data_IF_892720500810
#
_entry.id   IF_892720500810
#
_cell.length_a   1.000
_cell.length_b   1.000
_cell.length_c   1.000
_cell.angle_alpha   90.00
_cell.angle_beta   90.00
_cell.angle_gamma   90.00
#
_symmetry.space_group_name_H-M   'P 1'
#
loop_
_entity.id
_entity.type
_entity.pdbx_description
1 polymer ?
#
# COMPACT_ATOMS: atom_id res chain seq x y z
N UNK A 1 17.54 -0.44 -1.17
CA UNK A 1 18.14 0.19 -0.86
C UNK A 1 18.76 0.72 -2.44
N UNK A 2 17.92 1.81 -3.03
CA UNK A 2 18.51 1.76 -4.36
C UNK A 2 19.89 2.86 -4.33
N UNK A 3 20.44 3.36 -3.60
CA UNK A 3 21.70 3.95 -3.16
C UNK A 3 23.00 3.00 -3.31
N UNK A 4 22.52 1.61 -2.45
CA UNK A 4 23.72 0.58 -2.17
C UNK A 4 23.57 -0.34 -3.19
N UNK A 5 22.59 -0.50 -3.96
CA UNK A 5 22.14 -1.55 -4.98
C UNK A 5 21.93 -2.56 -4.22
N UNK A 6 20.97 -2.97 -2.94
CA UNK A 6 20.93 -3.81 -2.10
C UNK A 6 19.14 -4.23 -1.99
N UNK A 7 19.33 -5.31 -1.70
CA UNK A 7 17.96 -5.68 -0.77
C UNK A 7 17.76 -5.78 0.21
N UNK A 8 17.25 -5.19 1.08
CA UNK A 8 16.86 -5.08 2.72
C UNK A 8 15.50 -5.51 2.92
N UNK A 9 15.56 -6.59 3.86
CA UNK A 9 14.27 -7.64 4.05
C UNK A 9 14.27 -7.34 5.85
N UNK A 10 13.02 -7.16 5.72
CA UNK A 10 13.11 -7.46 7.56
C UNK A 10 12.42 -8.35 7.83
N UNK A 11 13.08 -9.23 9.21
CA UNK A 11 12.81 -10.25 10.04
C UNK A 11 11.99 -10.09 11.08
N UNK A 12 10.60 -9.80 11.18
CA UNK A 12 10.10 -9.68 11.70
C UNK A 12 10.05 -10.59 13.29
N UNK A 13 10.13 -11.80 13.03
CA UNK A 13 10.59 -12.61 14.34
C UNK A 13 11.81 -12.43 14.94
N UNK A 14 12.77 -12.00 14.40
CA UNK A 14 14.10 -11.83 14.72
C UNK A 14 14.22 -10.18 15.17
N UNK A 15 13.22 -9.39 14.77
CA UNK A 15 13.60 -7.70 14.73
C UNK A 15 14.98 -6.95 14.17
N UNK A 16 15.03 -7.50 12.94
CA UNK A 16 16.45 -7.06 12.09
C UNK A 16 16.14 -6.88 10.81
N UNK A 17 16.79 -5.93 10.28
CA UNK A 17 16.98 -5.47 8.73
C UNK A 17 18.12 -6.81 8.73
N UNK A 18 17.83 -7.08 7.26
CA UNK A 18 18.92 -8.25 6.23
C UNK A 18 19.11 -7.80 5.57
N UNK A 19 20.31 -7.43 5.23
CA UNK A 19 20.80 -7.04 3.47
C UNK A 19 21.74 -7.93 2.70
N UNK A 20 21.10 -7.61 1.91
CA UNK A 20 21.67 -8.47 0.70
C UNK A 20 22.01 -7.93 -0.38
N UNK A 21 23.31 -8.16 -1.13
CA UNK A 21 23.29 -8.05 -2.49
C UNK A 21 21.94 -8.20 -3.53
N UNK A 22 22.12 -7.77 -4.63
CA UNK A 22 20.70 -8.05 -5.37
C UNK A 22 21.49 -9.39 -6.18
N UNK A 23 22.17 -10.01 -6.24
CA UNK A 23 22.64 -11.62 -6.69
C UNK A 23 22.22 -12.26 -5.08
N UNK A 24 21.91 -12.23 -4.19
CA UNK A 24 21.20 -12.96 -2.85
C UNK A 24 22.36 -13.32 -2.16
N UNK A 25 23.41 -12.65 -1.91
CA UNK A 25 24.51 -12.82 -1.21
C UNK A 25 24.40 -11.80 0.18
N UNK A 26 24.01 -12.57 1.24
CA UNK A 26 24.17 -11.93 2.99
C UNK A 26 25.31 -10.92 2.77
N UNK A 27 24.89 -9.40 3.51
CA UNK A 27 25.63 -8.55 3.84
C UNK A 27 25.72 -8.35 4.93
N UNK A 28 24.87 -8.39 5.88
CA UNK A 28 25.09 -7.89 7.40
C UNK A 28 23.21 -8.10 7.59
N UNK A 29 23.23 -8.08 9.22
CA UNK A 29 21.97 -7.98 10.13
C UNK A 29 21.91 -7.02 10.87
N UNK A 30 21.20 -5.98 11.16
CA UNK A 30 20.77 -4.38 12.17
C UNK A 30 19.87 -4.99 13.00
N UNK A 31 19.95 -4.91 14.40
CA UNK A 31 19.05 -4.79 15.35
C UNK A 31 17.68 -3.86 15.36
N UNK A 32 16.93 -3.76 15.75
CA UNK A 32 16.03 -3.03 15.72
C UNK A 32 14.94 -3.22 16.90
N UNK A 33 14.71 -2.29 17.62
CA UNK A 33 13.96 -2.02 18.77
C UNK A 33 12.27 -2.79 18.92
N UNK A 34 11.71 -2.02 17.62
CA UNK A 34 10.42 -2.50 17.07
C UNK A 34 9.89 -3.88 16.28
N UNK A 35 8.98 -4.24 16.55
CA UNK A 35 8.10 -5.30 16.04
C UNK A 35 7.08 -4.98 15.41
N UNK A 36 6.34 -5.92 14.64
CA UNK A 36 4.81 -6.20 14.21
C UNK A 36 4.79 -4.48 13.37
N UNK A 37 5.92 -4.16 12.60
CA UNK A 37 5.29 -3.08 11.09
C UNK A 37 4.69 -3.47 10.06
N UNK A 38 3.93 -2.49 9.35
CA UNK A 38 2.99 -3.13 8.52
C UNK A 38 3.90 -3.29 7.03
N UNK A 39 4.65 -2.39 6.90
CA UNK A 39 5.94 -1.84 5.95
C UNK A 39 7.28 -0.90 6.28
N UNK A 40 7.72 -0.54 5.44
CA UNK A 40 8.91 0.35 5.82
C UNK A 40 9.62 0.57 4.43
N UNK A 41 10.02 2.08 4.23
CA UNK A 41 10.66 2.73 3.25
C UNK A 41 12.37 3.35 3.58
N UNK A 42 13.49 3.03 2.77
CA UNK A 42 14.76 4.02 3.42
C UNK A 42 14.12 5.21 2.45
N UNK A 43 15.09 6.28 2.88
CA UNK A 43 14.80 7.47 2.45
C UNK A 43 16.34 7.72 1.89
N UNK A 44 16.12 9.12 1.06
CA UNK A 44 17.13 9.50 0.79
C UNK A 44 18.76 9.78 1.25
N UNK A 45 18.46 9.70 2.49
CA UNK A 45 19.29 10.30 3.84
C UNK A 45 19.95 8.94 4.18
N UNK A 46 19.13 7.81 3.75
CA UNK A 46 19.44 6.18 4.27
C UNK A 46 19.17 6.20 5.52
N UNK A 47 17.73 7.23 6.09
CA UNK A 47 17.50 6.45 7.33
C UNK A 47 16.41 5.77 6.53
N UNK A 48 15.47 4.37 7.83
CA UNK A 48 14.69 3.73 7.65
C UNK A 48 13.56 4.37 8.18
N UNK A 49 12.47 4.07 7.55
CA UNK A 49 11.27 4.72 7.95
C UNK A 49 10.39 3.89 7.34
N UNK A 50 9.15 3.48 9.28
CA UNK A 50 9.16 2.14 9.42
C UNK A 50 7.22 2.91 9.68
N UNK A 51 6.04 2.25 8.92
CA UNK A 51 4.46 2.12 9.50
C UNK A 51 4.57 1.10 10.29
N UNK A 52 4.04 1.63 11.44
CA UNK A 52 3.71 0.25 12.88
C UNK A 52 2.25 0.86 13.19
N UNK A 53 2.03 -0.43 14.01
CA UNK A 53 0.38 -0.89 14.75
C UNK A 53 0.34 -0.46 15.66
N UNK A 54 -0.34 -0.32 16.74
CA UNK A 54 -0.41 0.44 18.13
C UNK A 54 -0.68 -1.54 18.52
N UNK A 55 0.86 -1.71 19.09
CA UNK A 55 0.49 -3.34 19.65
C UNK A 55 1.52 -3.46 21.37
N UNK A 56 0.75 -4.09 21.85
CA UNK A 56 1.68 -4.66 23.18
C UNK A 56 3.05 -5.04 22.92
N UNK A 57 3.20 -5.42 21.98
CA UNK A 57 4.37 -5.89 21.65
C UNK A 57 5.55 -4.60 21.47
N UNK A 58 5.36 -3.69 21.28
CA UNK A 58 6.25 -2.07 21.05
C UNK A 58 5.82 -1.28 22.35
N UNK A 59 5.19 -1.82 23.94
CA UNK A 59 5.42 -0.69 24.61
C UNK A 59 6.71 -0.50 24.93
N UNK A 60 7.65 -1.28 25.31
CA UNK A 60 9.19 -1.05 25.79
C UNK A 60 9.46 -0.23 24.80
N UNK A 61 9.40 0.54 23.99
CA UNK A 61 9.36 2.00 23.23
C UNK A 61 9.25 3.04 24.16
N UNK A 62 8.46 2.87 25.17
CA UNK A 62 8.25 4.38 25.92
C UNK A 62 7.31 5.33 25.52
N UNK A 63 7.99 5.92 25.03
CA UNK A 63 7.04 7.68 24.63
C UNK A 63 7.51 7.36 22.99
N UNK A 64 7.65 6.17 22.56
CA UNK A 64 7.70 5.80 20.76
C UNK A 64 6.36 5.13 20.64
N UNK A 65 5.89 4.50 21.72
CA UNK A 65 4.91 3.29 21.63
C UNK A 65 3.40 3.79 20.91
N UNK A 66 2.76 4.88 21.00
CA UNK A 66 1.71 5.71 20.66
C UNK A 66 2.12 6.11 18.96
N UNK A 67 3.12 5.91 18.44
CA UNK A 67 3.56 6.51 17.65
C UNK A 67 3.44 5.67 16.11
N UNK A 68 2.67 6.03 14.82
CA UNK A 68 2.64 5.38 14.13
C UNK A 68 3.75 4.97 12.62
N UNK A 69 4.10 6.40 12.94
CA UNK A 69 5.63 6.34 11.89
C UNK A 69 7.35 6.47 12.91
N UNK A 70 7.58 5.74 12.48
CA UNK A 70 8.97 5.47 13.73
C UNK A 70 10.31 5.79 12.78
N UNK A 71 11.38 6.43 12.61
CA UNK A 71 12.39 6.77 12.08
C UNK A 71 13.80 6.18 12.96
N UNK A 72 14.42 4.89 11.84
CA UNK A 72 15.51 4.13 12.55
C UNK A 72 17.32 4.76 11.59
N UNK A 73 17.98 5.17 12.21
CA UNK A 73 19.21 5.40 11.43
C UNK A 73 19.93 4.08 10.62
N UNK A 74 20.67 4.25 10.16
CA UNK A 74 21.51 2.85 9.25
C UNK A 74 21.74 1.67 10.05
N UNK A 75 22.31 2.15 11.65
CA UNK A 75 21.94 1.11 12.61
C UNK A 75 21.42 0.43 13.22
N UNK A 76 19.98 0.72 13.35
CA UNK A 76 18.77 0.54 13.88
C UNK A 76 18.49 0.99 15.06
N UNK A 77 18.88 2.01 15.46
CA UNK A 77 18.84 3.00 16.33
C UNK A 77 17.59 3.73 15.82
N UNK A 78 16.74 3.86 16.82
CA UNK A 78 15.45 4.49 16.92
C UNK A 78 15.32 5.98 17.43
N UNK A 79 15.28 7.34 15.96
CA UNK A 79 16.10 8.26 16.16
C UNK A 79 14.66 9.45 16.78
N UNK A 80 13.65 9.01 15.88
CA UNK A 80 12.48 10.04 15.92
C UNK A 80 11.17 9.16 15.59
N UNK A 81 9.93 9.85 16.12
CA UNK A 81 8.47 9.46 15.38
C UNK A 81 8.00 10.70 15.27
N UNK A 82 6.97 9.82 14.78
CA UNK A 82 5.79 10.90 13.66
C UNK A 82 4.04 9.60 14.12
N UNK A 83 3.32 11.27 13.67
CA UNK A 83 2.07 10.77 13.50
C UNK A 83 1.33 10.03 14.99
N UNK A 84 1.40 10.42 16.07
CA UNK A 84 0.38 9.99 16.98
C UNK A 84 -0.99 10.23 16.97
N UNK A 85 -1.43 8.79 16.92
CA UNK A 85 -2.63 8.32 16.70
C UNK A 85 -3.27 7.03 17.87
N UNK A 86 -4.19 7.11 19.10
CA UNK A 86 -4.42 6.60 19.69
C UNK A 86 -4.55 5.31 19.44
N UNK A 87 -5.33 4.61 17.89
CA UNK A 87 -6.22 3.98 17.45
C UNK A 87 -5.89 3.80 16.16
N UNK A 88 -5.40 3.73 15.08
CA UNK A 88 -5.57 3.25 13.73
C UNK A 88 -4.82 2.11 13.74
N UNK A 89 -5.73 0.86 13.34
CA UNK A 89 -5.21 -0.77 12.95
C UNK A 89 -4.18 -0.79 12.15
N UNK A 90 -4.73 0.14 10.85
CA UNK A 90 -3.47 0.29 9.88
C UNK A 90 -3.32 1.56 9.19
N UNK A 91 -2.11 1.42 8.26
CA UNK A 91 -1.50 2.73 7.79
C UNK A 91 -0.76 1.78 6.88
N UNK A 92 -1.03 2.65 5.74
CA UNK A 92 0.80 1.92 4.74
C UNK A 92 1.44 3.18 4.43
N UNK A 93 3.07 2.84 3.98
CA UNK A 93 4.02 3.50 3.34
C UNK A 93 3.88 3.07 1.89
N UNK A 94 3.45 4.21 1.05
CA UNK A 94 3.88 3.73 -0.33
C UNK A 94 5.04 4.18 -1.26
N UNK A 95 5.05 3.80 -2.29
CA UNK A 95 6.71 4.03 -2.63
C UNK A 95 6.75 5.04 -3.57
N UNK A 96 7.66 5.64 -3.78
CA UNK A 96 8.64 6.46 -4.66
C UNK A 96 7.82 8.01 -5.26
N UNK A 97 7.75 9.16 -4.36
CA UNK A 97 8.15 9.53 -3.36
C UNK A 97 7.35 8.56 -2.49
N UNK A 98 8.04 8.56 -0.97
CA UNK A 98 7.55 7.82 0.07
C UNK A 98 5.86 8.78 0.77
N UNK A 99 5.28 7.87 1.09
CA UNK A 99 4.41 8.73 1.34
C UNK A 99 3.42 7.64 2.47
N UNK A 100 2.51 8.34 3.43
CA UNK A 100 2.20 7.82 4.82
C UNK A 100 0.60 8.23 4.08
N UNK A 101 -0.10 6.80 4.57
CA UNK A 101 -1.46 6.74 4.15
C UNK A 101 -2.22 5.95 4.88
N UNK A 102 -2.87 6.71 6.08
CA UNK A 102 -3.49 6.48 7.44
C UNK A 102 -4.74 5.91 6.37
N UNK A 103 -4.90 4.78 6.64
CA UNK A 103 -6.31 4.45 5.98
C UNK A 103 -6.95 4.30 6.92
N UNK A 104 -8.85 4.94 6.45
CA UNK A 104 -9.58 5.30 7.45
C UNK A 104 -9.82 6.95 7.19
N UNK A 105 -8.92 7.82 7.15
CA UNK A 105 -8.79 8.99 7.54
C UNK A 105 -8.60 10.13 5.83
N UNK A 106 -8.77 9.06 5.27
CA UNK A 106 -8.77 10.29 3.57
C UNK A 106 -8.02 11.51 3.22
N UNK A 107 -6.85 11.08 4.18
CA UNK A 107 -5.32 11.40 4.06
C UNK A 107 -4.52 10.95 3.57
N UNK A 108 -3.16 11.65 2.64
CA UNK A 108 -2.02 11.47 2.58
C UNK A 108 -1.09 12.30 2.51
N UNK A 109 -0.19 11.57 2.75
CA UNK A 109 1.14 12.28 3.76
C UNK A 109 2.54 12.12 2.85
N UNK A 110 3.50 13.31 2.56
CA UNK A 110 4.40 12.80 2.27
C UNK A 110 5.54 12.94 3.04
N UNK A 111 6.18 12.05 3.36
CA UNK A 111 7.29 11.22 4.43
C UNK A 111 8.86 11.92 3.83
N UNK A 112 9.51 12.71 4.45
CA UNK A 112 10.76 13.06 4.29
C UNK A 112 11.58 12.94 5.44
N UNK A 113 12.70 13.17 5.61
CA UNK A 113 14.06 13.02 6.43
C UNK A 113 13.57 14.04 8.03
N UNK A 114 12.90 14.75 8.02
CA UNK A 114 12.52 16.17 8.75
C UNK A 114 11.09 16.27 9.23
N UNK A 115 9.84 15.78 8.41
CA UNK A 115 8.81 16.08 8.02
C UNK A 115 7.87 14.84 7.81
N UNK A 116 6.53 14.92 8.31
CA UNK A 116 5.57 14.29 7.92
C UNK A 116 4.75 15.72 7.20
N UNK A 117 4.44 15.65 6.14
CA UNK A 117 3.46 16.82 5.61
C UNK A 117 2.30 16.39 4.78
N UNK A 118 1.11 16.84 4.99
CA UNK A 118 -0.18 16.75 4.73
C UNK A 118 -0.08 16.86 3.29
N UNK A 119 -0.12 16.28 2.19
CA UNK A 119 -0.19 16.47 0.64
C UNK A 119 -2.03 16.37 -0.05
N UNK A 120 -2.77 15.51 0.47
CA UNK A 120 -3.68 15.74 -0.21
C UNK A 120 -5.15 15.27 0.76
N UNK A 121 -5.67 16.07 1.11
CA UNK A 121 -6.97 15.30 1.89
C UNK A 121 -8.32 14.83 1.01
N UNK A 122 -8.66 14.24 0.43
CA UNK A 122 -10.15 13.52 0.02
C UNK A 122 -11.19 14.17 0.83
N UNK A 123 -11.79 14.72 0.03
CA UNK A 123 -13.34 15.20 0.37
C UNK A 123 -14.58 14.16 0.37
N UNK A 124 -15.19 13.57 1.04
CA UNK A 124 -16.34 12.41 1.13
C UNK A 124 -17.39 13.33 2.09
N UNK A 125 -17.46 14.02 2.06
CA UNK A 125 -18.68 15.16 2.83
C UNK A 125 -19.91 14.94 2.27
N UNK A 126 -20.16 14.35 0.76
CA UNK A 126 -21.55 13.75 0.65
C UNK A 126 -21.73 12.62 0.48
N UNK A 127 -20.74 11.14 0.98
CA UNK A 127 -20.77 9.88 1.18
C UNK A 127 -20.23 9.32 2.21
N UNK A 128 -20.61 10.08 3.67
CA UNK A 128 -20.15 9.58 4.80
C UNK A 128 -19.11 9.27 5.19
N UNK A 129 -18.13 10.03 5.42
CA UNK A 129 -16.74 9.65 5.26
C UNK A 129 -16.49 9.59 6.71
N UNK A 130 -15.73 8.66 6.88
CA UNK A 130 -14.84 8.24 8.50
C UNK A 130 -14.46 8.92 9.05
N UNK A 131 -15.38 9.06 10.48
CA UNK A 131 -14.65 10.27 11.18
C UNK A 131 -13.59 9.91 12.29
N UNK A 132 -12.56 10.90 12.41
CA UNK A 132 -10.95 10.78 13.10
C UNK A 132 -11.30 10.51 14.43
N UNK A 133 -12.27 11.08 14.59
CA UNK A 133 -12.67 11.77 16.24
C UNK A 133 -13.22 9.84 17.06
N UNK A 134 -14.14 9.04 16.15
CA UNK A 134 -14.52 7.64 16.28
C UNK A 134 -13.44 7.08 16.25
N UNK A 135 -11.86 7.52 15.82
CA UNK A 135 -10.96 6.28 15.80
C UNK A 135 -10.54 5.82 17.38
N UNK A 136 -10.74 4.61 17.56
CA UNK A 136 -10.49 4.54 19.58
C UNK A 136 -11.22 4.53 20.22
N UNK A 137 -12.96 4.94 19.73
CA UNK A 137 -13.84 5.42 20.83
C UNK A 137 -14.91 3.86 20.88
N UNK A 138 -14.07 2.80 20.01
CA UNK A 138 -14.96 1.45 19.86
C UNK A 138 -14.62 0.59 21.31
N UNK A 139 -15.92 0.17 21.51
CA UNK A 139 -15.82 -0.81 23.00
C UNK A 139 -15.49 -2.63 22.63
N UNK A 140 -15.52 -2.61 21.02
CA UNK A 140 -15.17 -4.08 20.37
C UNK A 140 -14.87 -4.08 19.55
N UNK A 141 -14.68 -4.73 18.30
CA UNK A 141 -14.03 -5.04 17.14
C UNK A 141 -15.44 -5.11 16.38
N UNK A 142 -16.64 -5.93 16.63
CA UNK A 142 -17.82 -5.78 16.09
C UNK A 142 -18.17 -4.52 15.86
N UNK A 143 -18.43 -3.62 17.21
CA UNK A 143 -18.86 -2.45 16.55
C UNK A 143 -17.96 -1.35 15.87
N UNK A 144 -16.59 -1.67 15.96
CA UNK A 144 -15.54 -1.26 14.64
C UNK A 144 -15.87 -1.28 13.40
N UNK A 145 -15.85 -2.83 12.92
CA UNK A 145 -16.38 -3.15 11.93
C UNK A 145 -17.41 -2.86 11.06
N UNK A 146 -18.78 -2.73 12.09
CA UNK A 146 -19.66 -2.67 11.44
C UNK A 146 -20.05 -1.02 11.24
N UNK A 147 -19.54 -0.33 11.95
CA UNK A 147 -18.88 1.37 12.26
C UNK A 147 -18.43 1.91 10.49
N UNK A 148 -17.02 0.89 10.04
CA UNK A 148 -15.91 1.18 8.75
C UNK A 148 -17.19 0.47 7.60
N UNK A 149 -17.90 -0.44 8.06
CA UNK A 149 -18.83 -1.10 6.88
C UNK A 149 -20.20 0.44 6.41
N UNK A 150 -20.18 0.92 7.38
CA UNK A 150 -21.03 1.75 6.93
C UNK A 150 -20.61 3.56 6.00
N UNK A 151 -19.25 3.23 6.71
CA UNK A 151 -18.76 4.81 6.15
C UNK A 151 -17.45 4.88 5.09
N UNK A 152 -17.31 6.06 3.91
CA UNK A 152 -16.67 5.85 3.12
C UNK A 152 -14.88 5.94 3.69
N UNK A 153 -14.10 5.36 2.88
CA UNK A 153 -12.67 5.92 3.40
C UNK A 153 -12.34 5.50 2.14
N UNK A 154 -10.67 5.86 2.34
CA UNK A 154 -9.67 5.26 1.19
C UNK A 154 -8.69 3.72 1.86
N UNK A 155 -8.87 2.94 0.64
CA UNK A 155 -8.76 1.64 0.56
C UNK A 155 -7.18 1.52 0.67
N UNK A 156 -6.91 1.98 -0.55
CA UNK A 156 -5.35 1.98 -1.04
C UNK A 156 -5.36 2.93 -1.95
N UNK A 157 -3.92 3.08 -2.23
CA UNK A 157 -3.66 4.17 -2.95
C UNK A 157 -1.88 3.95 -3.32
N UNK A 158 -1.80 4.53 -4.71
CA UNK A 158 -1.06 4.78 -5.10
C UNK A 158 -0.14 6.49 -6.08
N UNK A 159 0.82 6.66 -6.22
CA UNK A 159 0.43 7.77 -6.96
C UNK A 159 2.30 7.42 -8.01
N UNK A 160 1.96 8.11 -8.94
CA UNK A 160 3.52 8.75 -10.03
C UNK A 160 3.25 9.86 -10.22
N UNK A 161 3.92 10.32 -11.47
CA UNK A 161 4.32 11.49 -11.38
C UNK A 161 2.85 12.40 -12.57
N UNK A 162 2.21 11.38 -13.26
CA UNK A 162 1.23 11.90 -13.79
C UNK A 162 -0.49 11.76 -12.93
N UNK A 163 -0.39 10.76 -12.69
CA UNK A 163 -1.45 10.31 -11.88
C UNK A 163 -2.12 9.87 -10.62
N UNK A 164 -2.57 10.08 -10.03
CA UNK A 164 -3.66 9.24 -8.70
C UNK A 164 -3.73 7.87 -8.95
N UNK A 165 -4.55 6.99 -8.00
CA UNK A 165 -4.67 5.70 -8.56
C UNK A 165 -5.04 5.95 -7.12
N UNK A 166 -6.35 5.71 -6.73
CA UNK A 166 -6.74 5.00 -5.29
C UNK A 166 -8.19 4.06 -5.34
N UNK A 167 -8.27 3.44 -4.33
CA UNK A 167 -9.48 2.92 -4.23
C UNK A 167 -10.38 3.10 -2.40
N UNK A 168 -11.67 3.38 -3.12
CA UNK A 168 -12.09 4.20 -2.09
C UNK A 168 -13.44 2.72 -1.75
N UNK A 169 -13.53 2.48 -0.37
CA UNK A 169 -14.40 1.40 0.23
C UNK A 169 -15.86 2.64 0.36
N UNK A 170 -17.17 1.99 0.35
CA UNK A 170 -18.33 2.88 -0.01
C UNK A 170 -18.84 1.76 1.46
N UNK A 171 -20.42 2.33 1.97
CA UNK A 171 -21.12 1.20 2.98
C UNK A 171 -21.17 0.18 2.20
N UNK A 172 -21.13 -0.90 2.30
CA UNK A 172 -22.00 -2.31 2.09
C UNK A 172 -20.42 -2.78 1.34
N UNK A 173 -19.11 -2.23 1.86
CA UNK A 173 -18.07 -3.12 1.32
C UNK A 173 -18.21 -2.97 -0.32
N UNK A 174 -18.61 -2.20 -0.71
CA UNK A 174 -18.57 -1.66 -2.37
C UNK A 174 -16.94 -0.40 -2.58
N UNK A 175 -16.76 -1.37 -3.53
CA UNK A 175 -15.47 -0.47 -3.88
C UNK A 175 -15.35 0.53 -5.03
N UNK A 176 -14.90 1.23 -5.43
CA UNK A 176 -14.90 2.00 -6.21
C UNK A 176 -13.01 1.99 -6.68
N UNK A 177 -13.22 2.27 -7.88
CA UNK A 177 -11.82 3.05 -8.27
C UNK A 177 -11.55 3.98 -8.76
N UNK A 178 -10.91 5.17 -8.90
CA UNK A 178 -10.78 6.23 -9.02
C UNK A 178 -9.35 6.73 -9.10
N UNK A 179 -9.16 7.60 -10.19
CA UNK A 179 -8.11 7.88 -11.20
C UNK A 179 -8.26 9.95 -11.12
N UNK A 180 -6.83 10.11 -11.16
CA UNK A 180 -6.67 11.54 -11.21
C UNK A 180 -5.62 11.87 -11.90
N UNK A 181 -5.97 12.70 -12.83
CA UNK A 181 -4.86 13.05 -13.93
C UNK A 181 -4.08 14.70 -13.37
N UNK A 182 -3.26 14.31 -13.09
CA UNK A 182 -2.52 15.88 -12.34
C UNK A 182 -2.16 17.11 -13.45
N UNK A 183 -2.50 16.20 -14.26
CA UNK A 183 -1.94 17.95 -15.62
C UNK A 183 -3.60 18.18 -15.67
N UNK A 184 -4.19 17.40 -16.03
CA UNK A 184 -5.86 17.87 -17.07
C UNK A 184 -6.60 18.20 -15.83
N UNK A 185 -6.33 17.66 -14.30
CA UNK A 185 -7.26 17.93 -12.68
C UNK A 185 -8.41 17.37 -12.85
N UNK A 186 -8.55 16.51 -13.72
CA UNK A 186 -9.61 15.69 -13.89
C UNK A 186 -9.55 14.39 -13.12
N UNK A 187 -10.40 13.97 -12.40
CA UNK A 187 -11.23 13.15 -11.20
C UNK A 187 -12.02 11.78 -12.06
N UNK A 188 -11.90 10.75 -11.92
CA UNK A 188 -12.32 9.87 -12.75
C UNK A 188 -12.92 8.86 -11.15
N UNK A 189 -14.47 8.81 -11.12
CA UNK A 189 -14.27 7.65 -10.61
C UNK A 189 -15.33 6.60 -11.06
N UNK A 190 -15.17 5.15 -11.03
CA UNK A 190 -15.23 3.92 -11.44
C UNK A 190 -15.99 2.97 -10.54
N UNK A 191 -17.34 2.81 -10.56
CA UNK A 191 -17.76 1.64 -10.19
C UNK A 191 -17.53 0.09 -10.61
N UNK A 192 -16.68 0.27 -12.16
CA UNK A 192 -16.29 -0.86 -13.03
C UNK A 192 -15.70 -0.53 -13.75
N UNK A 193 -14.57 -1.21 -14.32
CA UNK A 193 -14.26 -0.48 -15.71
C UNK A 193 -13.40 -2.00 -16.59
N UNK A 194 -13.93 -1.81 -17.80
CA UNK A 194 -13.47 -2.37 -18.82
C UNK A 194 -12.07 -2.09 -19.00
N UNK A 195 -11.09 -2.76 -18.53
CA UNK A 195 -10.05 -3.42 -18.64
C UNK A 195 -8.97 -4.10 -20.14
N UNK A 196 -8.77 -3.10 -21.10
CA UNK A 196 -8.05 -3.30 -22.17
C UNK A 196 -6.87 -4.58 -21.95
N UNK A 197 -6.42 -4.61 -20.92
CA UNK A 197 -5.43 -5.28 -20.37
C UNK A 197 -5.68 -6.46 -20.71
N UNK A 198 -5.39 -7.65 -20.75
CA UNK A 198 -5.19 -9.39 -20.08
C UNK A 198 -5.48 -9.96 -18.42
N UNK A 199 -5.52 -8.77 -17.79
CA UNK A 199 -4.97 -8.82 -16.81
C UNK A 199 -6.42 -8.18 -15.99
N UNK A 200 -7.14 -8.91 -15.31
CA UNK A 200 -8.03 -8.17 -14.35
C UNK A 200 -7.01 -7.92 -12.91
N UNK A 201 -6.84 -7.01 -12.73
CA UNK A 201 -6.87 -6.30 -11.92
C UNK A 201 -7.41 -6.43 -10.20
N UNK A 202 -6.96 -7.02 -9.99
CA UNK A 202 -7.25 -7.51 -8.53
C UNK A 202 -6.48 -6.50 -7.36
N UNK A 203 -6.91 -5.19 -7.10
CA UNK A 203 -6.43 -4.28 -6.20
C UNK A 203 -6.62 -4.85 -4.34
N UNK A 204 -7.18 -5.52 -4.21
CA UNK A 204 -6.74 -6.34 -3.11
C UNK A 204 -5.87 -6.81 -2.80
N UNK A 205 -4.68 -6.98 -3.48
CA UNK A 205 -3.26 -7.61 -3.12
C UNK A 205 -2.08 -6.34 -3.32
N UNK A 206 -2.56 -5.37 -3.64
CA UNK A 206 -1.95 -4.09 -3.23
C UNK A 206 -1.33 -3.55 -4.72
N UNK A 207 -1.62 -2.52 -4.76
CA UNK A 207 -0.94 -1.07 -5.14
C UNK A 207 -0.06 -0.46 -5.43
N UNK A 208 0.34 -0.53 -6.58
CA UNK A 208 2.02 -0.14 -6.22
C UNK A 208 2.44 1.41 -7.25
N UNK A 209 3.37 1.71 -7.42
CA UNK A 209 4.07 2.92 -8.53
C UNK A 209 5.39 2.58 -8.88
N UNK A 210 5.50 2.15 -10.17
CA UNK A 210 7.08 2.79 -10.44
C UNK A 210 7.00 3.62 -11.98
N UNK A 211 8.37 4.52 -11.69
CA UNK A 211 8.44 5.71 -12.99
C UNK A 211 6.78 6.21 -12.88
N UNK A 212 6.66 5.82 -14.57
CA UNK A 212 4.77 6.30 -15.09
C UNK A 212 4.02 5.22 -14.99
N UNK A 213 4.43 4.15 -14.18
CA UNK A 213 3.93 2.56 -14.48
C UNK A 213 2.71 2.78 -13.16
N UNK A 214 2.14 2.06 -12.68
CA UNK A 214 1.10 1.44 -11.89
C UNK A 214 1.39 -0.14 -11.98
N UNK A 215 1.70 -0.77 -10.98
CA UNK A 215 1.91 -1.99 -10.28
C UNK A 215 0.41 -2.53 -9.91
N UNK A 216 0.19 -3.68 -9.70
CA UNK A 216 -0.49 -4.75 -8.99
C UNK A 216 0.28 -5.99 -8.86
N UNK A 217 0.13 -6.78 -7.90
CA UNK A 217 0.69 -8.20 -7.22
C UNK A 217 -0.74 -8.76 -7.69
N UNK A 218 -0.37 -10.15 -8.81
CA UNK A 218 -1.61 -11.06 -8.75
C UNK A 218 -1.08 -11.96 -8.72
N UNK A 219 -2.28 -13.22 -8.20
CA UNK A 219 -2.13 -14.38 -7.78
C UNK A 219 -1.95 -15.18 -8.85
N UNK A 220 -1.09 -16.34 -9.07
CA UNK A 220 -1.90 -17.63 -10.21
C UNK A 220 -2.94 -18.36 -10.04
N UNK A 221 -3.87 -18.29 -8.78
CA UNK A 221 -4.85 -18.79 -8.79
C UNK A 221 -6.30 -17.68 -9.20
N UNK A 222 -5.58 -16.54 -9.12
CA UNK A 222 -6.55 -14.92 -9.94
C UNK A 222 -6.66 -15.46 -11.30
N UNK A 223 -5.30 -15.49 -11.62
CA UNK A 223 -4.74 -15.40 -13.35
C UNK A 223 -5.84 -16.43 -14.04
N UNK A 224 -5.76 -17.71 -13.09
CA UNK A 224 -5.79 -19.23 -13.58
C UNK A 224 -7.78 -18.82 -13.25
N UNK A 225 -7.90 -18.37 -13.17
CA UNK A 225 -9.61 -18.12 -12.53
C UNK A 225 -10.11 -17.00 -13.74
N UNK A 226 -9.23 -16.12 -14.02
CA UNK A 226 -9.80 -14.85 -15.40
C UNK A 226 -9.83 -15.42 -16.64
N UNK A 227 -8.49 -16.91 -16.68
CA UNK A 227 -8.50 -17.27 -18.27
C UNK A 227 -9.64 -18.14 -18.63
N UNK A 228 -10.15 -18.76 -17.62
CA UNK A 228 -11.24 -19.75 -17.36
C UNK A 228 -12.41 -18.84 -17.82
N UNK A 229 -12.95 -17.67 -17.18
CA UNK A 229 -13.66 -16.47 -17.09
C UNK A 229 -13.15 -15.93 -18.79
N UNK A 230 -12.41 -15.84 -19.19
CA UNK A 230 -11.92 -15.01 -20.67
C UNK A 230 -12.30 -16.49 -21.84
N UNK A 231 -11.62 -17.75 -21.37
CA UNK A 231 -12.57 -18.43 -22.27
C UNK A 231 -14.12 -18.84 -22.60
N UNK A 232 -14.53 -18.76 -21.57
CA UNK A 232 -16.24 -19.11 -21.28
C UNK A 232 -17.02 -17.80 -21.74
N UNK A 233 -16.34 -16.87 -22.61
CA UNK A 233 -16.84 -15.12 -23.28
C UNK A 233 -16.38 -15.11 -24.37
N UNK A 234 -17.39 -14.66 -25.33
CA UNK A 234 -17.47 -14.58 -26.57
C UNK A 234 -16.65 -13.35 -27.09
N UNK A 235 -16.21 -12.37 -25.98
CA UNK A 235 -15.90 -10.79 -26.16
C UNK A 235 -14.83 -10.54 -25.31
N UNK A 236 -13.68 -11.14 -25.55
CA UNK A 236 -12.45 -11.30 -24.89
C UNK A 236 -11.34 -12.07 -25.59
N UNK A 237 -10.57 -11.83 -25.85
CA UNK A 237 -9.18 -12.26 -26.47
C UNK A 237 -7.91 -12.08 -25.60
N UNK A 238 -7.35 -12.77 -24.94
CA UNK A 238 -5.99 -13.01 -24.50
C UNK A 238 -4.85 -12.11 -25.57
N UNK A 239 -4.25 -11.02 -25.30
CA UNK A 239 -2.98 -11.02 -26.18
C UNK A 239 -1.63 -12.09 -26.59
N UNK A 240 -1.46 -12.40 -27.70
CA UNK A 240 -0.82 -12.96 -28.00
C UNK A 240 0.94 -12.88 -27.27
N UNK A 241 1.18 -11.88 -26.90
CA UNK A 241 2.59 -11.63 -25.85
C UNK A 241 2.20 -11.99 -24.44
N UNK A 242 0.96 -11.95 -24.34
CA UNK A 242 0.50 -12.65 -22.68
C UNK A 242 -0.06 -13.90 -22.66
N UNK A 243 -0.48 -14.73 -23.66
CA UNK A 243 -0.88 -16.01 -23.54
C UNK A 243 0.25 -16.99 -23.01
N UNK A 244 1.45 -17.00 -23.39
CA UNK A 244 2.74 -17.58 -22.56
C UNK A 244 2.82 -17.44 -21.03
N UNK A 245 2.14 -16.77 -20.34
CA UNK A 245 2.12 -16.22 -19.21
C UNK A 245 1.13 -17.59 -18.79
N UNK A 246 -0.28 -17.31 -18.97
CA UNK A 246 -1.41 -17.86 -19.03
C UNK A 246 -1.05 -19.34 -19.59
N UNK A 247 -0.13 -19.63 -19.91
CA UNK A 247 -0.21 -21.38 -20.53
C UNK A 247 0.56 -21.89 -19.82
N UNK A 248 1.34 -21.24 -18.84
CA UNK A 248 2.77 -22.01 -18.61
C UNK A 248 2.35 -21.73 -16.81
N UNK A 249 1.33 -20.80 -16.49
CA UNK A 249 1.31 -20.74 -15.18
C UNK A 249 0.62 -21.72 -13.99
N UNK A 250 1.63 -22.26 -13.02
CA UNK A 250 0.84 -22.92 -11.96
C UNK A 250 0.35 -22.88 -11.19
N UNK A 251 -0.36 -23.32 -10.14
CA UNK A 251 -0.89 -22.85 -8.47
C UNK A 251 0.22 -22.53 -7.97
N UNK A 252 1.45 -23.10 -7.91
CA UNK A 252 2.51 -23.13 -6.99
C UNK A 252 3.26 -22.16 -7.25
N UNK A 253 3.18 -21.34 -8.63
CA UNK A 253 4.23 -20.09 -9.13
C UNK A 253 3.93 -18.85 -8.08
N UNK A 254 4.69 -18.09 -8.17
CA UNK A 254 5.33 -16.61 -7.56
C UNK A 254 3.97 -15.79 -8.45
N UNK A 255 3.76 -14.88 -7.60
CA UNK A 255 2.77 -13.98 -7.80
C UNK A 255 3.29 -12.67 -8.87
N UNK A 256 2.62 -13.05 -9.64
CA UNK A 256 2.83 -11.77 -10.66
C UNK A 256 2.38 -10.75 -11.02
N UNK A 257 3.72 -9.93 -11.36
CA UNK A 257 4.00 -8.52 -11.25
C UNK A 257 3.16 -7.53 -12.54
N UNK A 258 1.90 -7.18 -12.83
CA UNK A 258 1.14 -6.61 -13.64
C UNK A 258 1.37 -5.09 -13.84
N UNK A 259 2.60 -4.48 -14.79
CA UNK A 259 2.32 -3.33 -15.27
C UNK A 259 1.37 -2.69 -15.63
N UNK A 260 0.86 -1.60 -15.43
CA UNK A 260 0.05 -0.80 -16.55
C UNK A 260 0.18 0.82 -16.84
N UNK A 261 -0.50 1.23 -17.59
CA UNK A 261 -0.50 3.12 -17.69
C UNK A 261 -2.09 3.19 -17.86
N UNK A 262 -2.63 4.36 -17.05
CA UNK A 262 -3.77 4.88 -17.33
C UNK A 262 -3.13 5.59 -18.72
N UNK A 263 -4.55 5.76 -20.06
CA UNK A 263 -4.40 6.24 -20.56
C UNK A 263 -4.95 7.65 -20.12
N UNK A 264 -4.59 8.94 -21.51
CA UNK A 264 -4.81 10.14 -21.33
C UNK A 264 -6.45 10.38 -20.73
N UNK A 265 -6.94 10.80 -19.61
CA UNK A 265 -8.15 10.81 -19.37
C UNK A 265 -9.33 11.92 -20.02
#
# INVERSE_FOLDING_TARGET
DREKDQLVIYDNMKRKWMRFTLDGKFIASIDVPFTTICNFQILPSGEYVTATHKTRMNTHLGQYADYRILYTDSTGVLRKAAYDIAETEHSALVYDPVFYVPIYLNEVYTVTDTALTLKYKFDYSDFNPFEKEKMGAFESYEDFRDYRLSHTYVHQYAENDTHLMFVTSDKDDYRFVSFYDKRSKKLINLAGFYNDTDFVMDFGSGLYSYKDYFMALVSPSTLRGLKMHIDQTTHYSIREDNKVVFENLKEDDNLVLVFFKIKDL
#
